data_IF_891992707812
#
_entry.id   IF_891992707812
#
_cell.length_a   1.000
_cell.length_b   1.000
_cell.length_c   1.000
_cell.angle_alpha   90.00
_cell.angle_beta   90.00
_cell.angle_gamma   90.00
#
_symmetry.space_group_name_H-M   'P 1'
#
loop_
_entity.id
_entity.type
_entity.pdbx_description
1 polymer ?
#
# COMPACT_ATOMS: atom_id res chain seq x y z
N UNK A 1 -25.60 -50.71 46.63
CA UNK A 1 -24.56 -51.48 45.72
C UNK A 1 -23.79 -50.28 45.48
N UNK A 2 -22.49 -50.11 46.55
CA UNK A 2 -21.92 -48.84 45.53
C UNK A 2 -20.69 -49.50 44.76
N UNK A 3 -20.39 -48.59 43.83
CA UNK A 3 -19.95 -48.42 42.93
C UNK A 3 -18.10 -47.79 43.23
N UNK A 4 -17.01 -48.82 43.20
CA UNK A 4 -15.92 -48.19 43.66
C UNK A 4 -15.59 -47.86 42.32
N UNK A 5 -15.34 -46.47 42.13
CA UNK A 5 -14.62 -45.92 41.22
C UNK A 5 -12.69 -45.76 41.29
N UNK A 6 -12.04 -46.62 40.58
CA UNK A 6 -10.49 -46.93 40.41
C UNK A 6 -10.25 -45.73 39.91
N UNK A 7 -8.95 -44.75 40.78
CA UNK A 7 -8.20 -43.67 40.05
C UNK A 7 -7.55 -44.46 39.40
N UNK A 8 -7.22 -43.96 38.03
CA UNK A 8 -5.82 -44.26 37.39
C UNK A 8 -4.52 -43.19 37.31
N UNK A 9 -3.93 -42.90 38.23
CA UNK A 9 -2.94 -41.59 38.76
C UNK A 9 -1.98 -41.54 36.82
N UNK A 10 -2.41 -40.31 36.39
CA UNK A 10 -1.69 -40.07 35.51
C UNK A 10 -0.17 -39.89 35.89
N UNK A 11 0.76 -39.89 35.67
CA UNK A 11 2.43 -39.25 36.03
C UNK A 11 2.52 -38.30 35.22
N UNK A 12 2.93 -36.83 35.77
CA UNK A 12 3.56 -35.70 34.79
C UNK A 12 4.65 -35.84 34.28
N UNK A 13 5.16 -36.01 33.30
CA UNK A 13 6.12 -35.55 32.42
C UNK A 13 5.80 -34.23 32.86
N UNK A 14 6.99 -33.77 33.68
CA UNK A 14 7.72 -32.26 33.72
C UNK A 14 8.66 -32.41 32.55
N UNK A 15 8.19 -31.54 31.35
CA UNK A 15 9.37 -30.84 30.61
C UNK A 15 9.46 -30.33 31.07
N UNK A 16 10.60 -29.34 32.05
CA UNK A 16 11.18 -28.53 32.12
C UNK A 16 12.10 -27.62 30.67
N UNK A 17 11.17 -26.62 30.14
CA UNK A 17 11.97 -25.36 29.02
C UNK A 17 13.03 -24.25 30.12
N UNK A 18 14.28 -24.40 29.62
CA UNK A 18 14.84 -23.11 30.31
C UNK A 18 14.00 -22.14 30.04
N UNK A 19 13.61 -21.31 30.64
CA UNK A 19 13.54 -19.68 30.59
C UNK A 19 14.69 -19.15 30.54
N UNK A 20 14.85 -18.36 29.29
CA UNK A 20 16.24 -17.49 28.71
C UNK A 20 15.76 -16.26 29.21
N UNK A 21 16.06 -15.32 29.94
CA UNK A 21 15.84 -13.75 30.44
C UNK A 21 17.14 -13.29 29.72
N UNK A 22 17.04 -12.84 28.35
CA UNK A 22 18.30 -11.43 27.97
C UNK A 22 17.39 -10.27 28.46
N UNK A 23 17.85 -9.80 29.81
CA UNK A 23 17.95 -8.38 29.96
C UNK A 23 19.12 -7.76 29.32
N UNK A 24 18.85 -6.55 28.66
CA UNK A 24 19.89 -5.37 28.42
C UNK A 24 19.58 -4.27 29.07
N UNK A 25 20.34 -3.90 30.28
CA UNK A 25 20.14 -2.81 30.62
C UNK A 25 21.72 -2.44 30.06
N UNK A 26 21.97 -1.05 29.75
CA UNK A 26 22.58 -0.23 28.75
C UNK A 26 24.10 0.57 29.54
N UNK A 27 24.83 0.55 28.36
CA UNK A 27 25.97 2.05 28.74
C UNK A 27 26.84 1.76 27.36
N UNK A 28 26.52 3.23 26.50
CA UNK A 28 27.54 2.91 25.52
C UNK A 28 29.09 2.95 25.35
N UNK A 29 29.62 2.67 23.87
CA UNK A 29 30.64 3.38 23.10
C UNK A 29 30.64 3.31 22.04
N UNK A 30 31.01 3.80 21.09
CA UNK A 30 30.42 4.00 19.73
C UNK A 30 32.00 2.76 19.35
N UNK A 31 31.72 2.45 17.98
CA UNK A 31 32.70 2.02 16.76
C UNK A 31 32.46 0.86 16.59
N UNK A 32 32.03 0.57 15.26
CA UNK A 32 32.58 -0.97 14.16
C UNK A 32 31.17 -1.61 13.86
N UNK A 33 30.78 -0.81 12.24
CA UNK A 33 29.80 -1.69 11.50
C UNK A 33 30.62 -3.34 11.59
N UNK A 34 30.36 -4.40 11.99
CA UNK A 34 30.77 -5.14 12.00
C UNK A 34 29.92 -6.03 10.60
N UNK A 35 30.77 -6.02 9.38
CA UNK A 35 30.19 -6.98 8.57
C UNK A 35 29.87 -7.82 8.81
N UNK A 36 28.72 -8.61 9.20
CA UNK A 36 28.39 -9.84 9.06
C UNK A 36 28.58 -10.17 7.67
N UNK A 37 29.68 -11.28 7.29
CA UNK A 37 29.79 -12.02 6.35
C UNK A 37 28.27 -12.90 6.46
N UNK A 38 27.07 -12.50 5.95
CA UNK A 38 26.40 -13.72 5.83
C UNK A 38 26.83 -14.06 4.01
N UNK A 39 27.11 -15.14 3.75
CA UNK A 39 27.04 -15.28 2.18
C UNK A 39 25.19 -14.95 1.95
N UNK A 40 25.24 -14.67 0.93
CA UNK A 40 23.63 -14.40 0.05
C UNK A 40 23.67 -15.73 -0.59
N UNK A 41 23.01 -16.11 -0.08
CA UNK A 41 22.45 -17.23 -1.09
C UNK A 41 22.08 -16.56 -2.48
N UNK A 42 23.06 -16.79 -3.16
CA UNK A 42 22.70 -16.42 -4.69
C UNK A 42 21.75 -17.49 -5.32
N UNK A 43 20.55 -17.08 -5.06
CA UNK A 43 19.38 -18.37 -5.72
C UNK A 43 18.97 -17.51 -7.11
N UNK A 44 19.06 -18.10 -8.30
CA UNK A 44 18.58 -17.45 -9.22
C UNK A 44 17.01 -17.56 -9.27
N UNK A 45 16.34 -16.42 -9.54
CA UNK A 45 15.02 -16.46 -9.26
C UNK A 45 14.18 -17.39 -10.14
N UNK A 46 13.68 -18.26 -9.82
CA UNK A 46 12.59 -19.50 -10.89
C UNK A 46 11.53 -18.95 -11.01
N UNK A 47 11.88 -18.77 -12.25
CA UNK A 47 10.42 -17.78 -13.25
C UNK A 47 9.81 -19.36 -14.36
N UNK A 48 10.23 -20.91 -14.67
CA UNK A 48 10.27 -20.99 -15.00
C UNK A 48 9.18 -22.27 -15.80
N UNK A 49 8.10 -21.68 -14.92
CA UNK A 49 6.53 -21.96 -15.31
C UNK A 49 5.87 -21.77 -16.52
N UNK A 50 5.00 -22.04 -17.38
CA UNK A 50 4.31 -22.01 -18.47
C UNK A 50 3.60 -20.61 -18.24
N UNK A 51 4.17 -19.21 -18.99
CA UNK A 51 3.61 -18.04 -18.06
C UNK A 51 1.92 -17.97 -19.71
N UNK A 52 0.92 -18.28 -19.51
CA UNK A 52 -0.67 -17.90 -20.58
C UNK A 52 -0.65 -16.67 -20.84
N UNK A 53 0.11 -15.63 -19.86
CA UNK A 53 -0.54 -14.04 -20.13
C UNK A 53 0.64 -13.57 -21.43
N UNK A 54 -0.16 -12.76 -21.93
CA UNK A 54 0.39 -11.94 -22.93
C UNK A 54 0.39 -10.65 -22.74
N UNK A 55 1.54 -9.48 -22.62
CA UNK A 55 2.22 -8.94 -22.56
C UNK A 55 1.60 -7.62 -23.56
N UNK A 56 0.50 -6.81 -23.24
CA UNK A 56 -0.05 -5.74 -24.70
C UNK A 56 0.45 -4.48 -24.09
N UNK A 57 1.58 -4.07 -24.72
CA UNK A 57 2.39 -2.58 -25.24
C UNK A 57 2.22 -1.79 -25.81
N UNK A 58 1.83 -0.50 -26.17
CA UNK A 58 1.48 0.11 -24.93
C UNK A 58 -0.12 -1.03 -24.60
N UNK A 59 -0.88 -0.89 -23.53
CA UNK A 59 -2.00 -0.93 -23.33
C UNK A 59 -2.56 0.42 -23.38
N UNK A 60 -2.63 1.40 -22.42
CA UNK A 60 -3.12 2.56 -22.35
C UNK A 60 -2.46 3.85 -22.76
N UNK A 61 -3.43 5.13 -23.00
CA UNK A 61 -3.09 6.31 -23.53
C UNK A 61 -1.92 6.94 -22.03
N UNK A 62 -1.25 7.80 -22.48
CA UNK A 62 -0.81 8.62 -21.24
C UNK A 62 -1.96 8.92 -20.59
N UNK A 63 -1.82 9.32 -19.48
CA UNK A 63 -1.96 10.60 -18.29
C UNK A 63 -2.58 11.83 -19.39
N UNK A 64 -3.67 12.86 -19.37
CA UNK A 64 -3.84 13.77 -20.12
C UNK A 64 -2.61 14.72 -19.55
N UNK A 65 -2.19 15.21 -20.57
CA UNK A 65 -1.37 16.30 -20.16
C UNK A 65 0.23 15.73 -20.39
N UNK A 66 0.24 14.53 -19.88
CA UNK A 66 1.44 13.57 -19.26
C UNK A 66 2.03 13.26 -20.79
N UNK A 67 3.71 13.66 -20.54
CA UNK A 67 5.00 13.10 -21.32
C UNK A 67 5.36 11.63 -21.23
N UNK A 68 5.15 11.09 -20.22
CA UNK A 68 5.63 9.87 -19.62
C UNK A 68 4.22 9.48 -18.79
N UNK A 69 4.49 8.61 -17.98
CA UNK A 69 4.26 7.43 -16.77
C UNK A 69 4.88 8.25 -15.58
N UNK A 70 3.81 8.60 -14.59
CA UNK A 70 4.28 8.62 -13.13
C UNK A 70 4.31 7.34 -12.93
N UNK A 71 4.81 7.36 -11.34
CA UNK A 71 4.97 6.38 -10.64
C UNK A 71 3.40 5.72 -10.23
N UNK A 72 3.11 4.21 -10.62
CA UNK A 72 1.43 4.35 -10.65
C UNK A 72 1.23 3.25 -9.51
N UNK A 73 0.61 3.96 -8.83
CA UNK A 73 0.44 3.68 -6.92
C UNK A 73 -0.63 2.52 -6.84
N UNK A 74 -1.46 2.76 -7.86
CA UNK A 74 -3.51 1.54 -7.79
C UNK A 74 -3.83 2.02 -9.02
N UNK A 75 -4.03 0.55 -9.00
CA UNK A 75 -4.64 -0.36 -10.84
C UNK A 75 -6.25 -0.84 -9.97
N UNK A 76 -7.36 -0.15 -10.11
CA UNK A 76 -8.85 -1.39 -9.69
C UNK A 76 -9.88 -1.03 -10.99
N UNK A 77 -10.66 -1.98 -11.21
CA UNK A 77 -11.58 -2.26 -11.89
C UNK A 77 -12.62 -1.56 -11.03
N UNK A 78 -13.50 -0.65 -11.59
CA UNK A 78 -15.21 0.05 -10.80
C UNK A 78 -16.31 -1.09 -11.63
N UNK A 79 -17.49 -0.78 -10.47
CA UNK A 79 -18.31 -1.53 -10.58
C UNK A 79 -19.17 -0.91 -11.90
N UNK A 80 -18.77 0.16 -12.31
CA UNK A 80 -19.49 0.64 -14.24
C UNK A 80 -18.23 -0.52 -15.18
N UNK A 81 -17.40 -1.06 -15.01
CA UNK A 81 -16.81 -2.14 -16.18
C UNK A 81 -15.61 -1.16 -16.27
N UNK A 82 -15.13 0.25 -15.91
CA UNK A 82 -13.89 0.76 -16.61
C UNK A 82 -12.80 0.84 -15.07
N UNK A 83 -11.65 1.00 -15.98
CA UNK A 83 -10.21 0.81 -14.91
C UNK A 83 -10.09 2.34 -14.21
N UNK A 84 -9.81 2.68 -13.16
CA UNK A 84 -9.40 3.68 -12.56
C UNK A 84 -7.35 3.56 -12.34
N UNK A 85 -7.01 4.55 -12.59
CA UNK A 85 -5.28 4.35 -11.98
C UNK A 85 -5.21 5.46 -10.94
N UNK A 86 -4.07 5.28 -10.47
CA UNK A 86 -3.39 6.49 -9.50
C UNK A 86 -2.43 6.35 -9.83
N UNK A 87 -1.31 7.10 -9.98
CA UNK A 87 -0.10 7.83 -10.12
C UNK A 87 0.49 9.06 -9.22
N UNK A 88 1.63 9.11 -9.20
CA UNK A 88 2.04 10.35 -8.04
C UNK A 88 2.83 11.38 -9.30
N UNK A 89 1.83 11.42 -10.52
CA UNK A 89 1.76 12.90 -10.97
C UNK A 89 3.51 12.41 -11.89
N UNK A 90 4.72 13.83 -11.17
CA UNK A 90 5.80 13.62 -12.50
C UNK A 90 6.71 13.33 -11.36
N UNK A 91 8.00 12.94 -11.79
CA UNK A 91 9.20 12.39 -10.49
C UNK A 91 8.65 12.20 -9.62
N UNK A 92 7.84 11.52 -9.33
CA UNK A 92 7.47 11.03 -7.75
C UNK A 92 6.96 12.19 -6.94
N UNK A 93 5.87 12.69 -7.36
CA UNK A 93 5.52 14.13 -6.62
C UNK A 93 4.35 14.43 -7.69
N UNK A 94 3.16 14.84 -6.82
CA UNK A 94 1.95 15.74 -7.16
C UNK A 94 2.40 17.44 -6.66
N UNK A 95 3.11 17.59 -5.80
CA UNK A 95 3.11 18.77 -5.29
C UNK A 95 3.88 20.16 -5.77
N UNK A 96 2.98 20.71 -5.97
CA UNK A 96 2.63 22.18 -6.75
C UNK A 96 2.83 21.47 -9.11
N UNK A 97 1.68 20.42 -8.75
CA UNK A 97 1.91 19.73 -9.77
C UNK A 97 0.42 20.01 -10.87
N UNK A 98 0.18 20.40 -12.24
CA UNK A 98 -1.18 20.21 -12.71
C UNK A 98 -1.70 19.38 -13.57
N UNK A 99 -0.71 18.46 -13.13
CA UNK A 99 -0.88 17.03 -13.36
C UNK A 99 -2.52 16.41 -12.46
N UNK A 100 -3.62 15.73 -13.02
CA UNK A 100 -4.64 14.69 -11.91
C UNK A 100 -3.76 13.66 -12.00
N UNK A 101 -3.72 13.35 -10.18
CA UNK A 101 -3.17 11.91 -10.04
C UNK A 101 -3.91 10.77 -10.37
N UNK A 102 -5.50 10.92 -10.50
CA UNK A 102 -6.32 10.26 -10.81
C UNK A 102 -6.57 10.07 -12.26
N UNK A 103 -7.11 8.95 -12.84
CA UNK A 103 -7.10 8.75 -14.47
C UNK A 103 -8.04 7.55 -14.81
N UNK A 104 -9.28 7.39 -15.30
CA UNK A 104 -10.23 6.78 -15.75
C UNK A 104 -10.03 6.10 -17.15
N UNK A 105 -9.73 4.78 -17.16
CA UNK A 105 -10.10 4.46 -18.62
C UNK A 105 -11.11 3.41 -19.07
N UNK A 106 -11.65 3.57 -19.90
CA UNK A 106 -12.00 2.20 -20.85
C UNK A 106 -10.88 0.63 -20.76
N UNK A 107 -11.72 -0.13 -20.88
CA UNK A 107 -10.85 -1.72 -21.09
C UNK A 107 -10.04 -1.48 -22.55
N UNK A 108 -10.21 -0.73 -23.48
CA UNK A 108 -8.84 -0.38 -24.44
C UNK A 108 -7.90 0.68 -24.10
N UNK A 109 -7.81 1.24 -23.13
CA UNK A 109 -6.93 2.21 -22.62
C UNK A 109 -7.32 3.21 -22.67
N UNK A 110 -7.99 3.72 -23.77
CA UNK A 110 -8.72 5.12 -23.91
C UNK A 110 -9.13 5.69 -22.22
N UNK A 111 -7.95 6.94 -22.13
CA UNK A 111 -8.44 7.99 -21.27
C UNK A 111 -10.07 8.79 -21.06
N UNK A 112 -10.87 8.80 -20.23
CA UNK A 112 -12.03 9.10 -20.34
C UNK A 112 -12.12 10.21 -19.49
N UNK A 113 -11.69 10.48 -17.91
CA UNK A 113 -11.56 11.21 -17.25
C UNK A 113 -10.20 11.66 -16.43
N UNK A 114 -10.31 12.51 -16.20
CA UNK A 114 -8.78 12.57 -14.87
C UNK A 114 -9.04 13.86 -13.58
N UNK A 115 -9.09 13.41 -12.85
CA UNK A 115 -9.42 14.74 -11.77
C UNK A 115 -8.10 14.16 -10.80
N UNK A 116 -8.08 15.63 -9.47
CA UNK A 116 -7.60 15.29 -8.27
C UNK A 116 -6.35 16.47 -8.10
N UNK A 117 -5.64 17.10 -9.54
CA UNK A 117 -4.94 18.03 -9.17
C UNK A 117 -4.81 19.34 -8.31
N UNK A 118 -4.05 18.64 -7.64
CA UNK A 118 -3.46 20.08 -6.57
C UNK A 118 -4.11 20.13 -5.48
N UNK A 119 -4.70 18.17 -4.94
CA UNK A 119 -4.79 17.89 -3.68
C UNK A 119 -4.39 16.94 -3.33
N UNK A 120 -3.12 16.47 -3.95
CA UNK A 120 -2.35 15.68 -3.34
C UNK A 120 -0.64 15.83 -3.56
N UNK A 121 0.06 15.51 -2.32
CA UNK A 121 2.05 15.84 -2.56
C UNK A 121 2.14 14.68 -3.01
N UNK A 122 1.66 13.05 -2.25
CA UNK A 122 1.98 12.12 -2.48
C UNK A 122 1.05 10.62 -2.23
N UNK A 123 0.08 10.74 -3.56
CA UNK A 123 -0.86 9.47 -3.66
C UNK A 123 -0.23 8.00 -3.68
N UNK A 124 -1.45 7.59 -2.67
CA UNK A 124 -0.64 6.14 -2.65
C UNK A 124 -1.37 4.91 -2.26
N UNK A 125 -2.37 4.90 -1.46
CA UNK A 125 -3.67 4.28 -1.37
C UNK A 125 -4.72 4.37 -1.97
N UNK A 126 -5.34 2.98 -3.00
CA UNK A 126 -6.67 3.25 -4.35
C UNK A 126 -7.50 2.53 -3.71
N UNK A 127 -8.52 2.57 -3.30
CA UNK A 127 -9.80 1.34 -3.75
C UNK A 127 -10.90 2.07 -4.22
N UNK A 128 -11.52 1.72 -5.25
CA UNK A 128 -13.09 1.66 -5.91
C UNK A 128 -13.73 0.62 -4.79
N UNK A 129 -14.95 1.44 -4.44
CA UNK A 129 -16.01 1.19 -3.28
C UNK A 129 -17.11 0.30 -4.38
N UNK A 130 -17.76 -0.55 -3.87
CA UNK A 130 -19.15 -1.22 -4.79
C UNK A 130 -20.12 -0.18 -4.73
N UNK A 131 -20.04 0.98 -4.84
CA UNK A 131 -20.91 2.09 -5.44
C UNK A 131 -20.24 2.83 -6.31
N UNK A 132 -18.78 2.37 -7.04
CA UNK A 132 -18.56 3.57 -7.58
C UNK A 132 -17.54 4.40 -7.46
N UNK A 133 -17.66 4.37 -5.55
CA UNK A 133 -16.81 5.64 -5.16
C UNK A 133 -14.71 5.43 -5.31
N UNK A 134 -14.45 6.90 -5.36
CA UNK A 134 -13.10 6.33 -5.42
C UNK A 134 -12.64 7.33 -4.56
N UNK A 135 -11.55 5.91 -3.92
CA UNK A 135 -10.88 6.38 -2.32
C UNK A 135 -9.49 6.36 -2.61
N UNK A 136 -8.79 7.73 -2.42
CA UNK A 136 -7.50 7.89 -2.34
C UNK A 136 -7.13 8.37 -0.89
N UNK A 137 -5.61 7.78 -0.78
CA UNK A 137 -5.02 8.47 0.45
C UNK A 137 -3.82 9.20 -0.02
N UNK A 138 -3.25 10.00 0.79
CA UNK A 138 -1.89 10.78 0.45
C UNK A 138 -1.00 10.42 1.53
N UNK A 139 0.17 9.53 1.39
CA UNK A 139 0.79 8.99 2.31
C UNK A 139 1.96 10.00 2.39
N UNK A 140 2.16 10.88 2.36
CA UNK A 140 3.22 12.33 2.92
C UNK A 140 2.89 13.30 3.30
N UNK A 141 2.78 14.00 4.04
CA UNK A 141 2.98 15.88 3.83
C UNK A 141 3.88 16.16 3.62
N UNK A 142 4.20 17.42 2.96
CA UNK A 142 5.12 19.04 2.97
C UNK A 142 4.63 20.00 3.61
N UNK A 143 3.60 20.29 4.93
CA UNK A 143 2.92 21.21 5.37
C UNK A 143 2.19 22.23 4.74
N UNK A 144 1.86 21.52 3.82
CA UNK A 144 0.53 22.16 3.09
C UNK A 144 -0.28 21.36 2.33
N UNK A 145 0.20 19.87 1.50
CA UNK A 145 -0.69 19.12 1.58
C UNK A 145 -0.32 17.49 2.03
N UNK A 146 -1.25 16.77 1.74
CA UNK A 146 -1.30 15.46 2.22
C UNK A 146 -1.46 15.06 3.67
N UNK A 147 -1.03 13.95 4.01
CA UNK A 147 -1.92 13.31 5.37
C UNK A 147 -3.37 13.45 5.16
N UNK A 148 -3.93 13.51 3.84
CA UNK A 148 -5.59 13.03 4.08
C UNK A 148 -5.63 11.82 3.16
N UNK A 149 -7.17 11.54 3.52
CA UNK A 149 -7.66 11.01 2.78
C UNK A 149 -8.75 11.13 1.88
N UNK A 150 -9.35 10.89 0.90
CA UNK A 150 -10.68 11.87 -0.13
C UNK A 150 -11.23 10.29 -0.43
N UNK A 151 -12.72 10.61 -0.86
CA UNK A 151 -13.71 9.89 -1.63
C UNK A 151 -14.25 10.72 -2.95
N UNK A 152 -13.59 10.67 -3.80
CA UNK A 152 -14.53 10.72 -5.18
C UNK A 152 -15.98 10.18 -5.54
N UNK A 153 -16.79 10.71 -6.49
CA UNK A 153 -17.56 10.02 -7.01
C UNK A 153 -16.86 9.57 -8.20
N UNK A 154 -17.44 8.60 -8.97
CA UNK A 154 -17.23 7.90 -10.19
C UNK A 154 -17.06 9.14 -11.32
N UNK A 155 -17.12 10.03 -11.43
CA UNK A 155 -17.18 10.92 -12.36
C UNK A 155 -16.22 12.37 -12.05
N UNK A 156 -15.47 11.99 -10.64
CA UNK A 156 -14.64 12.83 -9.95
C UNK A 156 -14.80 14.05 -9.22
N UNK A 157 -16.23 14.01 -9.09
CA UNK A 157 -16.24 15.10 -7.73
C UNK A 157 -16.08 14.52 -6.45
N UNK A 158 -15.49 15.95 -5.65
CA UNK A 158 -14.94 14.98 -3.90
C UNK A 158 -15.90 15.45 -3.35
N UNK A 159 -16.53 13.91 -2.89
CA UNK A 159 -17.47 13.74 -1.81
C UNK A 159 -17.39 13.86 -0.46
N UNK A 160 -15.92 13.48 -0.10
CA UNK A 160 -15.37 13.28 1.12
C UNK A 160 -13.92 13.90 1.72
N UNK A 161 -13.49 14.66 2.15
CA UNK A 161 -12.17 14.72 2.45
C UNK A 161 -11.85 14.18 4.10
N UNK A 162 -11.04 13.53 4.16
CA UNK A 162 -10.69 13.15 6.00
C UNK A 162 -9.02 13.65 5.68
N UNK A 163 -8.83 14.14 7.47
CA UNK A 163 -7.74 14.65 7.91
C UNK A 163 -7.58 16.09 7.38
N UNK A 164 -6.65 16.93 8.16
CA UNK A 164 -6.06 18.21 7.70
C UNK A 164 -4.91 18.06 6.76
N UNK A 165 -5.27 19.08 5.50
CA UNK A 165 -3.99 18.95 4.67
C UNK A 165 -2.40 19.49 5.59
N UNK A 166 -1.35 18.38 4.96
CA UNK A 166 -0.13 18.83 5.54
C UNK A 166 0.24 18.42 6.94
N UNK A 167 -0.75 18.07 8.10
CA UNK A 167 -1.33 17.55 9.09
C UNK A 167 -0.83 16.32 9.75
N UNK A 168 0.14 15.38 10.03
CA UNK A 168 0.23 14.02 10.27
C UNK A 168 -0.72 14.35 11.57
N UNK A 169 -1.16 12.75 11.59
CA UNK A 169 -2.09 11.82 12.14
C UNK A 169 -1.20 11.88 13.89
N UNK A 170 -1.68 12.05 14.63
CA UNK A 170 -0.78 12.54 16.18
C UNK A 170 -1.16 11.12 16.76
N UNK A 171 -1.57 10.06 16.34
CA UNK A 171 -1.62 8.34 17.04
C UNK A 171 -3.13 8.27 17.04
N UNK A 172 -3.72 7.16 18.14
CA UNK A 172 -5.08 6.80 18.30
C UNK A 172 -5.61 7.90 19.10
N UNK A 173 -6.66 7.94 18.19
CA UNK A 173 -7.87 8.66 19.20
C UNK A 173 -8.77 7.86 20.12
#
# INVERSE_FOLDING_TARGET
MTRRTTRLGILPCILSFPVVVAGCGGSGDEGGSANADGAALEAEPVNDLPNPYERLEPWAELPPGAVQWGQVTGVEQGPDGHLYVMHRCFENSCADRPEDPIVKYDMSGRALASWGAGLFNYPHGFHIDHEGNVWATDARGNGELGHQVFKFSSDGALLLTLGQAGVAGLGPD
#
